data_IF_015626958734
#
_entry.id   IF_015626958734
#
_cell.length_a   1.000
_cell.length_b   1.000
_cell.length_c   1.000
_cell.angle_alpha   90.00
_cell.angle_beta   90.00
_cell.angle_gamma   90.00
#
_symmetry.space_group_name_H-M   'P 1'
#
loop_
_entity.id
_entity.type
_entity.pdbx_description
1 polymer ?
#
# COMPACT_ATOMS: atom_id res chain seq x y z
N UNK A 1 -11.30 -11.50 -16.59
CA UNK A 1 -10.55 -12.37 -17.94
C UNK A 1 -9.23 -12.31 -17.26
N UNK A 2 -8.10 -12.85 -18.08
CA UNK A 2 -6.76 -13.09 -17.37
C UNK A 2 -6.04 -12.09 -18.29
N UNK A 3 -4.60 -11.95 -17.47
CA UNK A 3 -4.59 -10.57 -18.61
C UNK A 3 -3.38 -11.26 -19.81
N UNK A 4 -3.88 -9.84 -20.83
CA UNK A 4 -3.28 -10.30 -22.00
C UNK A 4 -1.55 -10.13 -22.09
N UNK A 5 -0.88 -9.28 -20.77
CA UNK A 5 0.44 -8.41 -20.92
C UNK A 5 0.82 -10.20 -19.95
N UNK A 6 2.64 -10.65 -20.56
CA UNK A 6 3.27 -11.12 -19.33
C UNK A 6 3.31 -10.37 -17.94
N UNK A 7 2.46 -10.96 -17.17
CA UNK A 7 3.07 -10.30 -15.68
C UNK A 7 4.56 -10.26 -15.13
N UNK A 8 5.01 -9.33 -14.93
CA UNK A 8 6.69 -9.26 -14.69
C UNK A 8 6.98 -9.05 -12.91
N UNK A 9 6.04 -8.34 -12.47
CA UNK A 9 6.03 -8.12 -11.29
C UNK A 9 4.16 -8.31 -10.48
N UNK A 10 4.73 -8.50 -9.07
CA UNK A 10 3.66 -8.89 -8.47
C UNK A 10 3.52 -7.31 -7.14
N UNK A 11 2.87 -6.47 -6.75
CA UNK A 11 2.62 -5.56 -5.91
C UNK A 11 1.66 -6.25 -4.55
N UNK A 12 1.94 -6.27 -3.58
CA UNK A 12 0.91 -6.41 -2.64
C UNK A 12 0.63 -5.64 -1.16
N UNK A 13 -0.55 -5.34 -1.11
CA UNK A 13 -0.66 -4.60 0.56
C UNK A 13 -0.18 -5.88 1.16
N UNK A 14 0.37 -5.00 2.43
CA UNK A 14 0.35 -5.86 3.82
C UNK A 14 -1.27 -6.14 4.73
N UNK A 15 -1.56 -5.35 5.31
CA UNK A 15 -2.58 -5.26 6.28
C UNK A 15 -3.78 -5.36 5.50
N UNK A 16 -4.33 -6.15 6.04
CA UNK A 16 -5.74 -7.15 5.16
C UNK A 16 -5.36 -7.77 4.14
N UNK A 17 -4.14 -8.07 3.80
CA UNK A 17 -4.12 -8.22 2.43
C UNK A 17 -3.46 -9.85 2.19
N UNK A 18 -2.31 -9.97 2.90
CA UNK A 18 -0.82 -10.63 3.23
C UNK A 18 -1.32 -10.77 4.57
N UNK A 19 -1.64 -10.11 5.53
CA UNK A 19 -1.93 -10.29 7.28
C UNK A 19 -3.18 -10.63 7.18
N UNK A 20 -3.81 -11.51 8.12
CA UNK A 20 -4.83 -11.74 8.43
C UNK A 20 -5.43 -10.91 9.45
N UNK A 21 -6.55 -10.29 10.16
CA UNK A 21 -7.49 -9.63 11.26
C UNK A 21 -6.42 -9.31 12.09
N UNK A 22 -5.64 -10.57 12.65
CA UNK A 22 -4.77 -10.16 14.03
C UNK A 22 -3.58 -9.76 13.51
N UNK A 23 -3.13 -9.74 12.17
CA UNK A 23 -1.96 -9.02 11.79
C UNK A 23 -0.77 -10.11 11.66
N UNK A 24 -1.45 -11.53 11.74
CA UNK A 24 -0.54 -12.31 11.45
C UNK A 24 -0.34 -13.04 9.80
N UNK A 25 0.68 -13.09 9.36
CA UNK A 25 1.01 -13.24 7.93
C UNK A 25 1.05 -15.11 7.64
N UNK A 26 -0.02 -15.50 6.82
CA UNK A 26 0.31 -17.32 6.68
C UNK A 26 1.62 -17.70 6.09
N UNK A 27 2.20 -18.70 7.36
CA UNK A 27 3.24 -19.31 6.06
C UNK A 27 3.04 -19.63 4.24
N UNK A 28 1.76 -20.15 3.95
CA UNK A 28 1.94 -20.42 2.94
C UNK A 28 1.81 -19.20 2.15
N UNK A 29 1.50 -17.82 2.45
CA UNK A 29 1.38 -17.11 1.61
C UNK A 29 3.23 -16.76 1.02
N UNK A 30 3.97 -16.53 2.68
CA UNK A 30 4.95 -16.18 2.60
C UNK A 30 6.10 -17.07 1.20
N UNK A 31 5.34 -18.40 1.55
CA UNK A 31 6.08 -19.36 0.40
C UNK A 31 5.53 -19.34 -1.05
N UNK A 32 4.44 -18.81 -1.25
CA UNK A 32 3.60 -18.65 -2.42
C UNK A 32 4.38 -17.21 -3.14
N UNK A 33 4.82 -16.57 -2.55
CA UNK A 33 5.32 -14.98 -2.82
C UNK A 33 6.63 -15.28 -3.26
N UNK A 34 7.37 -15.98 -2.62
CA UNK A 34 8.63 -16.81 -2.69
C UNK A 34 8.78 -17.46 -4.24
N UNK A 35 7.95 -18.26 -4.51
CA UNK A 35 7.85 -19.45 -5.50
C UNK A 35 7.25 -18.16 -6.75
N UNK A 36 6.90 -16.96 -6.56
CA UNK A 36 6.63 -16.25 -7.98
C UNK A 36 8.17 -15.62 -8.12
N UNK A 37 8.45 -15.15 -6.96
CA UNK A 37 9.98 -14.43 -7.01
C UNK A 37 10.79 -15.22 -7.57
N UNK A 38 10.85 -17.10 -7.20
CA UNK A 38 11.99 -18.09 -7.90
C UNK A 38 11.77 -18.33 -9.75
N UNK A 39 10.79 -17.87 -9.68
CA UNK A 39 10.25 -17.72 -11.56
C UNK A 39 11.03 -16.59 -12.11
N UNK A 40 11.88 -15.81 -11.19
CA UNK A 40 11.97 -14.42 -12.11
C UNK A 40 11.34 -13.10 -11.64
N UNK A 41 9.97 -13.09 -11.20
CA UNK A 41 9.11 -12.24 -10.98
C UNK A 41 9.03 -11.60 -10.00
N UNK A 42 9.13 -9.95 -10.43
CA UNK A 42 9.67 -8.98 -9.27
C UNK A 42 8.08 -9.29 -8.51
N UNK A 43 8.71 -8.94 -7.00
CA UNK A 43 7.66 -9.08 -5.62
C UNK A 43 7.75 -8.07 -5.07
N UNK A 44 6.39 -7.17 -4.93
CA UNK A 44 7.02 -6.09 -4.62
C UNK A 44 5.86 -5.56 -3.22
N UNK A 45 6.58 -4.95 -2.05
CA UNK A 45 5.19 -4.52 -0.93
C UNK A 45 4.93 -3.10 -1.23
N UNK A 46 3.72 -2.82 -1.09
CA UNK A 46 2.86 -1.80 -0.59
C UNK A 46 2.47 -1.35 -0.04
N UNK A 47 2.40 -0.56 0.79
CA UNK A 47 1.95 -0.39 2.25
C UNK A 47 1.38 1.20 3.07
N UNK A 48 0.43 1.33 3.67
CA UNK A 48 0.66 3.18 4.31
C UNK A 48 1.53 2.93 5.51
N UNK A 49 2.19 2.14 5.62
CA UNK A 49 3.40 2.05 6.84
C UNK A 49 4.58 2.56 6.28
N UNK A 50 5.34 2.76 7.58
CA UNK A 50 7.24 4.03 7.52
C UNK A 50 7.72 2.75 6.30
N UNK A 51 8.35 3.32 5.95
CA UNK A 51 9.65 2.42 5.24
C UNK A 51 9.99 1.43 6.30
N UNK A 52 10.74 1.66 7.88
CA UNK A 52 11.21 0.69 8.28
C UNK A 52 10.45 -0.36 8.63
N UNK A 53 9.19 -0.11 8.71
CA UNK A 53 8.51 -1.50 8.90
C UNK A 53 7.80 -2.21 7.50
N UNK A 54 7.40 -1.78 6.67
CA UNK A 54 7.31 -2.09 4.98
C UNK A 54 8.48 -2.70 4.49
N UNK A 55 10.03 -2.56 4.89
CA UNK A 55 11.02 -2.97 4.39
C UNK A 55 11.43 -3.98 5.34
N UNK A 56 11.25 -4.30 6.49
CA UNK A 56 11.29 -5.48 7.82
C UNK A 56 10.47 -6.37 7.13
N UNK A 57 9.14 -6.26 7.07
CA UNK A 57 8.37 -7.31 6.44
C UNK A 57 8.96 -7.66 5.17
N UNK A 58 9.56 -7.36 4.11
CA UNK A 58 9.83 -7.70 2.46
C UNK A 58 10.81 -8.80 3.21
N UNK A 59 12.10 -7.60 3.80
CA UNK A 59 12.68 -8.28 3.81
C UNK A 59 13.14 -9.84 4.58
N UNK A 60 12.11 -9.76 6.01
CA UNK A 60 11.63 -11.20 6.54
C UNK A 60 10.98 -11.82 5.47
N UNK A 61 9.84 -11.54 5.06
CA UNK A 61 9.46 -12.72 3.79
C UNK A 61 10.45 -12.75 3.16
N UNK A 62 11.76 -12.65 2.55
CA UNK A 62 12.68 -12.84 1.55
C UNK A 62 12.22 -11.94 0.21
N UNK A 63 11.93 -11.25 0.10
CA UNK A 63 11.42 -10.60 -1.01
C UNK A 63 12.61 -9.60 -1.69
N UNK A 64 12.45 -9.22 -3.10
CA UNK A 64 13.54 -8.50 -3.22
C UNK A 64 13.11 -7.21 -4.72
N UNK A 65 12.12 -7.28 -4.38
CA UNK A 65 11.28 -6.22 -5.10
C UNK A 65 11.98 -4.72 -4.64
N UNK A 66 10.99 -3.17 -5.17
CA UNK A 66 10.70 -2.48 -4.08
C UNK A 66 9.51 -2.36 -3.49
N UNK A 67 9.96 -1.41 -2.14
CA UNK A 67 9.25 -1.18 -0.94
C UNK A 67 8.22 0.16 -1.40
N UNK A 68 6.95 0.23 -1.49
CA UNK A 68 6.30 1.35 -1.75
C UNK A 68 5.77 1.66 -0.52
N UNK A 69 5.90 2.54 0.71
CA UNK A 69 5.63 2.71 1.56
C UNK A 69 4.99 4.65 1.90
N UNK A 70 4.58 4.42 2.51
CA UNK A 70 3.75 5.53 3.68
C UNK A 70 2.77 6.26 1.94
N UNK A 71 1.71 5.04 1.82
CA UNK A 71 0.91 5.06 0.82
C UNK A 71 1.90 5.98 -0.71
N UNK A 72 2.35 5.19 -0.94
CA UNK A 72 3.28 5.90 -2.20
C UNK A 72 4.25 7.15 -2.06
N UNK A 73 4.28 7.73 -0.63
CA UNK A 73 5.09 8.97 -0.57
C UNK A 73 6.86 8.64 -0.63
N UNK A 74 7.40 7.34 -0.58
CA UNK A 74 8.59 6.74 -0.34
C UNK A 74 8.66 5.46 -1.05
N UNK A 75 9.60 5.34 -1.82
CA UNK A 75 10.06 3.78 -2.73
C UNK A 75 11.01 3.80 -2.15
N UNK A 76 11.87 2.44 -1.24
CA UNK A 76 12.82 1.97 -1.28
C UNK A 76 13.12 0.99 -2.21
N UNK A 77 14.61 1.09 -2.79
CA UNK A 77 14.92 -0.55 -3.55
C UNK A 77 16.46 -0.42 -3.23
N UNK A 78 16.96 -1.16 -3.50
CA UNK A 78 18.57 -1.68 -4.02
C UNK A 78 18.93 -0.74 -2.37
N UNK A 79 18.53 -0.69 -1.01
CA UNK A 79 19.50 0.33 0.05
C UNK A 79 19.49 1.74 -0.47
N UNK A 80 18.29 2.24 -1.29
CA UNK A 80 18.13 3.74 -1.68
C UNK A 80 16.68 4.45 -1.47
N UNK A 81 16.17 5.23 -0.94
CA UNK A 81 14.86 5.55 -0.55
C UNK A 81 14.73 7.11 -1.63
N UNK A 82 13.76 6.74 -2.69
CA UNK A 82 13.11 7.94 -3.59
C UNK A 82 11.97 8.16 -2.67
N UNK A 83 12.01 9.46 -1.70
CA UNK A 83 11.09 10.15 -1.68
C UNK A 83 10.27 10.81 -2.66
N UNK A 84 9.37 10.88 -3.16
CA UNK A 84 8.19 11.41 -3.91
C UNK A 84 6.89 12.56 -3.64
N UNK A 85 7.10 12.41 -2.27
CA UNK A 85 6.39 13.93 -1.89
C UNK A 85 7.20 14.36 -0.20
N UNK A 86 6.80 15.42 -0.30
CA UNK A 86 7.34 15.93 0.94
C UNK A 86 6.80 16.43 2.20
N UNK A 87 7.08 16.32 3.55
CA UNK A 87 6.27 15.90 4.40
C UNK A 87 6.30 17.68 4.94
N UNK A 88 6.13 18.82 4.33
CA UNK A 88 5.98 20.17 4.64
C UNK A 88 4.85 20.57 4.46
N UNK A 89 3.99 20.46 3.88
CA UNK A 89 2.31 20.42 4.24
C UNK A 89 1.65 19.78 5.29
N UNK A 90 2.12 18.33 4.76
CA UNK A 90 1.27 17.41 6.00
C UNK A 90 1.53 18.17 7.25
N UNK A 91 3.34 18.52 7.36
CA UNK A 91 3.42 19.09 9.05
C UNK A 91 2.56 20.26 9.45
N UNK A 92 2.89 21.05 8.01
CA UNK A 92 2.20 22.56 8.19
C UNK A 92 0.37 22.15 8.82
N UNK A 93 -0.13 21.23 8.09
CA UNK A 93 -1.00 20.95 8.70
C UNK A 93 -1.49 20.57 10.28
N UNK A 94 -0.43 19.90 10.12
CA UNK A 94 -0.32 18.95 11.92
C UNK A 94 -0.36 19.91 12.90
N UNK A 95 0.23 21.00 12.54
CA UNK A 95 0.56 22.04 13.27
C UNK A 95 -0.62 23.02 13.34
N UNK A 96 -1.19 23.48 12.63
CA UNK A 96 -2.60 24.07 12.83
C UNK A 96 -3.74 22.83 13.25
N UNK A 97 -3.93 21.71 13.28
CA UNK A 97 -4.78 21.01 14.33
C UNK A 97 -4.35 21.18 15.80
N UNK A 98 -2.72 20.87 15.59
CA UNK A 98 -2.36 20.88 17.38
C UNK A 98 -2.39 22.07 17.94
N UNK A 99 -2.83 23.71 17.56
CA UNK A 99 -3.33 24.99 17.87
C UNK A 99 -5.19 24.78 17.92
N UNK A 100 -5.83 23.68 17.28
CA UNK A 100 -7.62 23.81 17.74
C UNK A 100 -7.56 22.97 18.59
N UNK A 101 -7.04 21.99 18.80
CA UNK A 101 -7.34 20.40 19.53
C UNK A 101 -6.00 19.28 19.92
N UNK A 102 -6.19 18.84 21.22
CA UNK A 102 -5.41 17.53 21.14
C UNK A 102 -4.73 16.82 20.07
N UNK A 103 -3.96 16.50 19.95
CA UNK A 103 -3.92 15.44 18.73
C UNK A 103 -3.18 14.28 18.97
N UNK A 104 -3.09 12.91 18.90
CA UNK A 104 -2.50 11.58 18.97
C UNK A 104 -1.60 11.53 17.68
N UNK A 105 -0.90 11.37 17.44
CA UNK A 105 0.00 10.68 16.57
C UNK A 105 0.35 9.50 16.71
N UNK A 106 0.41 8.69 15.59
CA UNK A 106 0.50 7.58 15.32
C UNK A 106 2.30 6.56 16.18
N UNK A 107 2.37 5.81 16.39
CA UNK A 107 3.86 5.92 17.13
C UNK A 107 4.04 6.18 16.28
N UNK A 108 4.57 5.30 15.13
CA UNK A 108 5.39 5.08 13.89
C UNK A 108 5.35 6.69 13.24
N UNK A 109 4.80 7.75 13.56
CA UNK A 109 4.66 8.32 12.91
C UNK A 109 6.17 9.29 12.75
N UNK A 110 6.56 9.20 13.81
CA UNK A 110 8.26 9.61 14.20
C UNK A 110 9.33 9.61 13.20
N UNK A 111 9.05 8.43 12.49
CA UNK A 111 9.99 7.57 11.39
C UNK A 111 9.42 8.33 9.38
N UNK A 112 7.93 8.77 9.62
CA UNK A 112 7.46 9.29 8.19
C UNK A 112 8.29 10.06 7.40
N UNK A 113 8.27 9.98 6.22
CA UNK A 113 9.27 11.13 5.71
C UNK A 113 8.71 12.13 4.71
N UNK A 114 7.02 11.57 4.30
CA UNK A 114 5.98 12.22 3.22
C UNK A 114 4.80 12.63 4.05
N UNK A 115 4.71 11.75 4.75
CA UNK A 115 3.09 12.28 5.26
C UNK A 115 3.01 12.18 6.85
N UNK A 116 1.66 12.50 7.13
CA UNK A 116 1.78 12.20 8.91
C UNK A 116 0.48 11.41 8.87
N UNK A 117 0.71 10.86 10.40
CA UNK A 117 -0.45 9.84 10.89
C UNK A 117 -0.74 9.86 12.63
N UNK A 118 -2.30 10.02 12.23
CA UNK A 118 -2.80 10.05 13.43
C UNK A 118 -3.57 8.65 13.89
N UNK A 119 -3.63 8.46 15.58
CA UNK A 119 -4.25 7.58 16.24
C UNK A 119 -5.80 8.16 15.44
N UNK A 120 -6.18 6.74 15.33
CA UNK A 120 -7.88 7.11 14.91
C UNK A 120 -8.86 6.77 15.91
N UNK A 121 -8.56 7.19 17.32
CA UNK A 121 -9.20 7.75 18.15
C UNK A 121 -9.65 8.79 17.93
N UNK A 122 -8.82 10.07 17.23
CA UNK A 122 -10.12 10.90 16.48
C UNK A 122 -11.40 11.06 15.84
N UNK A 123 -12.07 11.50 15.51
CA UNK A 123 -13.05 11.85 14.84
C UNK A 123 -12.61 12.34 13.57
N UNK A 124 -13.02 11.94 11.99
CA UNK A 124 -11.98 11.96 10.96
C UNK A 124 -12.67 13.26 9.93
N UNK A 125 -13.84 13.22 10.48
CA UNK A 125 -14.78 14.43 10.08
C UNK A 125 -14.07 15.60 10.96
N UNK A 126 -13.83 15.57 12.34
CA UNK A 126 -13.45 17.13 13.35
C UNK A 126 -11.80 17.69 12.24
N UNK A 127 -11.26 16.33 11.82
CA UNK A 127 -9.80 16.75 11.41
C UNK A 127 -10.02 17.47 10.13
N UNK A 128 -10.95 16.66 9.35
CA UNK A 128 -11.16 17.36 7.43
C UNK A 128 -12.02 18.69 8.00
N UNK A 129 -12.63 18.73 9.05
CA UNK A 129 -13.31 20.03 9.32
C UNK A 129 -12.26 21.20 9.67
N UNK A 130 -11.21 21.00 10.63
CA UNK A 130 -10.20 21.93 11.02
C UNK A 130 -9.00 22.01 9.73
N UNK A 131 -9.24 21.45 9.20
CA UNK A 131 -7.71 21.41 8.17
C UNK A 131 -8.50 21.55 6.32
N UNK A 132 -9.98 22.29 6.31
CA UNK A 132 -10.64 22.00 5.06
C UNK A 132 -10.08 23.58 4.18
N UNK A 133 -8.78 24.18 4.28
CA UNK A 133 -8.19 24.96 3.69
C UNK A 133 -6.68 24.51 3.54
N UNK A 134 -6.39 23.63 3.34
CA UNK A 134 -5.14 22.85 3.56
C UNK A 134 -5.14 22.07 1.91
N UNK A 135 -4.52 21.73 1.39
CA UNK A 135 -4.63 21.44 -0.15
C UNK A 135 -3.73 19.70 0.26
N UNK A 136 -4.17 19.01 0.83
CA UNK A 136 -4.00 17.85 1.78
C UNK A 136 -4.91 16.88 1.17
N UNK A 137 -4.88 15.51 1.59
CA UNK A 137 -6.00 14.15 1.55
C UNK A 137 -5.94 13.63 2.84
N UNK A 138 -6.88 13.69 3.47
CA UNK A 138 -7.41 13.06 4.77
C UNK A 138 -7.92 11.73 4.47
N UNK A 139 -7.23 10.46 4.50
CA UNK A 139 -7.83 9.50 4.38
C UNK A 139 -7.77 8.65 6.26
N UNK A 140 -8.41 8.01 6.34
CA UNK A 140 -8.65 6.62 7.23
C UNK A 140 -8.25 5.46 7.07
N UNK A 141 -7.77 4.41 7.74
CA UNK A 141 -7.16 3.57 7.27
C UNK A 141 -7.85 2.71 9.09
N UNK A 142 -7.48 1.45 8.90
CA UNK A 142 -8.14 0.70 10.19
C UNK A 142 -7.28 1.39 11.35
N UNK A 143 -6.23 1.36 11.00
CA UNK A 143 -5.34 1.88 12.55
C UNK A 143 -4.55 3.62 12.46
N UNK A 144 -5.19 4.04 11.35
CA UNK A 144 -4.67 5.66 11.28
C UNK A 144 -5.48 6.83 10.61
N UNK A 145 -5.39 8.07 10.96
CA UNK A 145 -5.70 8.96 9.79
C UNK A 145 -4.54 9.64 9.27
N UNK A 146 -3.99 9.61 8.30
CA UNK A 146 -3.50 9.88 7.33
C UNK A 146 -3.72 11.46 7.01
N UNK A 147 -2.58 12.30 7.12
CA UNK A 147 -2.20 13.40 6.39
C UNK A 147 -1.39 13.44 5.12
N UNK A 148 -1.79 13.12 3.91
CA UNK A 148 -1.33 13.03 2.46
C UNK A 148 -1.25 14.19 1.70
N UNK A 149 -0.08 14.33 0.89
CA UNK A 149 0.16 15.32 -0.26
C UNK A 149 -1.10 14.85 -1.38
N UNK A 150 -1.38 15.69 -1.87
CA UNK A 150 -2.27 15.82 -3.07
C UNK A 150 -2.00 14.84 -3.77
N UNK A 151 -2.53 13.58 -4.56
CA UNK A 151 -1.75 12.74 -5.17
C UNK A 151 -0.97 11.78 -4.72
N UNK A 152 -0.40 11.84 -3.86
CA UNK A 152 0.04 10.47 -2.84
C UNK A 152 -0.55 9.58 -2.88
N UNK A 153 -0.82 8.59 -3.32
CA UNK A 153 -1.33 7.30 -3.49
C UNK A 153 -0.53 6.04 -3.53
N UNK A 154 -1.05 4.82 -3.63
CA UNK A 154 -0.02 3.56 -3.75
C UNK A 154 0.57 3.63 -5.19
N UNK A 155 -0.42 3.84 -6.31
CA UNK A 155 -0.38 3.56 -7.19
C UNK A 155 0.87 4.45 -7.89
N UNK A 156 1.10 6.07 -7.25
CA UNK A 156 2.15 6.89 -7.59
C UNK A 156 3.72 6.33 -7.29
N UNK A 157 3.60 5.43 -6.29
CA UNK A 157 4.75 4.70 -5.61
C UNK A 157 5.14 3.45 -6.38
N UNK A 158 3.93 2.89 -6.96
CA UNK A 158 4.09 1.82 -7.99
C UNK A 158 4.28 1.95 -9.18
N UNK A 159 3.94 3.12 -9.97
CA UNK A 159 4.20 3.76 -10.71
C UNK A 159 6.27 4.11 -10.88
N UNK A 160 6.45 4.41 -9.72
CA UNK A 160 7.56 4.83 -9.36
C UNK A 160 8.76 3.46 -9.12
N UNK A 161 8.15 2.78 -9.01
CA UNK A 161 8.55 1.05 -8.58
C UNK A 161 8.96 0.78 -10.07
N UNK A 162 8.22 0.69 -11.04
CA UNK A 162 7.91 0.35 -12.70
C UNK A 162 9.19 0.46 -13.09
N UNK A 163 9.07 1.97 -13.15
CA UNK A 163 10.29 3.22 -13.53
C UNK A 163 11.83 2.32 -12.88
N UNK A 164 12.05 2.25 -12.20
CA UNK A 164 13.16 1.03 -11.30
C UNK A 164 13.55 -0.26 -11.49
N UNK A 165 12.24 -1.25 -12.02
CA UNK A 165 12.26 -2.07 -11.83
C UNK A 165 12.62 -2.37 -14.13
N UNK A 166 12.43 -1.27 -14.83
CA UNK A 166 12.23 -1.00 -16.19
C UNK A 166 11.29 -1.39 -16.57
N UNK A 167 10.04 -2.01 -16.04
CA UNK A 167 8.69 -2.16 -16.64
C UNK A 167 7.57 -1.43 -16.61
N UNK A 168 6.63 -2.06 -17.22
CA UNK A 168 5.31 -0.77 -17.59
C UNK A 168 3.85 -1.17 -16.11
N UNK A 169 3.56 -0.66 -16.35
CA UNK A 169 1.97 -0.56 -15.10
C UNK A 169 1.73 -1.79 -15.51
N UNK A 170 1.49 -2.03 -16.98
CA UNK A 170 0.59 -3.43 -17.34
C UNK A 170 1.56 -4.16 -17.43
N UNK A 171 2.34 -4.67 -17.10
CA UNK A 171 3.21 -5.52 -16.36
C UNK A 171 2.55 -6.72 -15.06
N UNK A 172 1.89 -5.36 -14.54
CA UNK A 172 2.29 -5.40 -12.56
C UNK A 172 1.15 -6.04 -12.30
N UNK A 173 0.97 -6.69 -11.80
CA UNK A 173 -0.41 -7.59 -11.15
C UNK A 173 -0.12 -6.96 -9.43
N UNK A 174 -1.53 -6.32 -9.14
CA UNK A 174 -1.61 -6.05 -7.80
C UNK A 174 -2.45 -6.34 -6.98
N UNK A 175 -2.45 -7.12 -5.36
CA UNK A 175 -3.33 -6.86 -4.76
C UNK A 175 -3.35 -6.52 -3.71
N UNK A 176 -5.13 -6.08 -3.06
CA UNK A 176 -4.97 -5.31 -2.10
C UNK A 176 -6.54 -5.62 -1.63
N UNK A 177 -7.29 -4.51 -0.25
CA UNK A 177 -8.22 -4.73 0.37
C UNK A 177 -8.86 -3.90 0.68
N UNK A 178 -8.51 -2.88 1.09
CA UNK A 178 -8.65 -1.29 1.15
C UNK A 178 -8.85 -0.36 0.45
N UNK A 179 -9.05 0.78 0.93
CA UNK A 179 -9.56 1.79 -0.18
C UNK A 179 -8.93 2.83 -0.79
N UNK A 180 -7.08 2.69 0.21
CA UNK A 180 -6.31 3.31 -0.62
C UNK A 180 -5.70 2.41 -1.66
N UNK A 181 -5.74 1.10 -1.45
CA UNK A 181 -5.65 0.17 -2.54
C UNK A 181 -6.72 0.66 -4.76
N UNK A 182 -7.29 1.57 -4.29
CA UNK A 182 -7.72 1.49 -5.19
C UNK A 182 -7.18 2.08 -6.73
N UNK A 183 -6.55 3.51 -6.20
CA UNK A 183 -5.59 3.54 -7.26
C UNK A 183 -4.44 2.38 -7.97
N UNK A 184 -4.17 1.48 -7.51
CA UNK A 184 -3.32 0.77 -7.42
C UNK A 184 -3.52 -0.41 -7.95
N UNK A 185 -5.08 -0.68 -7.45
CA UNK A 185 -5.91 -1.94 -8.28
C UNK A 185 -6.38 -1.56 -9.69
N UNK A 186 -6.64 0.05 -9.60
CA UNK A 186 -7.15 0.40 -10.96
C UNK A 186 -6.09 0.36 -12.08
N UNK A 187 -4.99 1.09 -12.05
CA UNK A 187 -3.82 1.58 -12.60
C UNK A 187 -3.18 0.59 -12.97
N UNK A 188 -2.82 -0.74 -12.33
CA UNK A 188 -1.66 -1.42 -12.64
C UNK A 188 -2.63 -2.74 -14.08
N UNK A 189 -1.98 -3.48 -14.20
CA UNK A 189 -2.14 -4.35 -15.81
C UNK A 189 -3.20 -4.89 -15.64
N UNK A 190 -3.05 -5.54 -13.97
CA UNK A 190 -4.69 -6.82 -13.32
C UNK A 190 -4.31 -6.32 -12.19
N UNK A 191 -5.67 -6.05 -11.43
CA UNK A 191 -5.90 -5.81 -10.03
C UNK A 191 -6.65 -6.81 -9.62
N UNK A 192 -6.53 -7.47 -8.09
CA UNK A 192 -7.15 -8.12 -7.57
C UNK A 192 -7.36 -7.81 -6.23
N UNK A 193 -8.53 -7.90 -5.61
CA UNK A 193 -9.16 -7.69 -4.16
C UNK A 193 -9.21 -8.97 -3.43
N UNK A 194 -8.32 -9.04 -2.37
CA UNK A 194 -9.03 -10.33 -1.83
C UNK A 194 -10.26 -10.22 -1.43
N UNK A 195 -10.99 -11.49 -0.78
CA UNK A 195 -12.48 -11.49 -0.29
C UNK A 195 -12.71 -10.50 0.70
N UNK A 196 -12.28 -9.97 1.97
CA UNK A 196 -12.53 -9.41 2.75
C UNK A 196 -12.72 -7.53 2.26
N UNK A 197 -11.96 -7.57 0.87
CA UNK A 197 -11.63 -5.99 0.80
C UNK A 197 -12.94 -5.40 0.54
N UNK A 198 -12.78 -3.92 0.86
CA UNK A 198 -13.99 -2.65 0.88
C UNK A 198 -14.45 -2.78 -0.03
N UNK A 199 -15.61 -2.66 -0.53
CA UNK A 199 -16.38 -1.97 -1.91
C UNK A 199 -15.72 -1.32 -2.74
N UNK A 200 -14.92 -0.16 -2.33
CA UNK A 200 -14.23 0.41 -3.19
C UNK A 200 -12.96 -0.34 -4.04
N UNK A 201 -12.22 -1.07 -3.22
CA UNK A 201 -11.44 -2.32 -3.56
C UNK A 201 -11.81 -3.01 -4.53
N UNK A 202 -12.89 -3.86 -4.10
CA UNK A 202 -13.24 -4.82 -5.22
C UNK A 202 -14.22 -3.75 -6.30
N UNK A 203 -15.03 -3.05 -6.29
CA UNK A 203 -14.96 -2.17 -7.65
C UNK A 203 -14.18 -1.34 -8.65
N UNK A 204 -12.71 -1.46 -7.81
CA UNK A 204 -11.43 -1.10 -8.70
C UNK A 204 -10.83 -2.16 -9.19
N UNK A 205 -11.02 -3.71 -8.68
CA UNK A 205 -10.13 -4.63 -9.04
C UNK A 205 -10.65 -5.48 -10.33
N UNK A 206 -9.92 -6.02 -11.17
CA UNK A 206 -10.35 -7.12 -12.08
C UNK A 206 -10.72 -8.49 -11.96
N UNK A 207 -10.65 -8.55 -10.80
CA UNK A 207 -10.74 -9.94 -10.24
C UNK A 207 -11.04 -9.66 -8.26
N UNK A 208 -12.18 -10.14 -8.12
CA UNK A 208 -12.41 -10.34 -6.40
C UNK A 208 -11.91 -11.51 -6.22
N UNK A 209 -11.75 -12.08 -5.06
CA UNK A 209 -11.32 -13.38 -4.71
C UNK A 209 -11.86 -14.15 -3.86
N UNK A 210 -12.41 -15.19 -3.89
CA UNK A 210 -13.20 -15.84 -2.95
C UNK A 210 -12.46 -16.09 -1.20
N UNK A 211 -11.70 -16.23 -1.27
CA UNK A 211 -10.48 -16.48 -0.19
C UNK A 211 -9.99 -14.66 0.48
N UNK A 212 -10.25 -15.28 1.47
CA UNK A 212 -9.77 -13.98 2.10
C UNK A 212 -7.96 -13.73 2.44
N UNK A 213 -7.45 -12.76 2.93
CA UNK A 213 -6.22 -12.04 3.25
C UNK A 213 -4.99 -12.95 2.28
N UNK A 214 -3.96 -13.64 2.69
CA UNK A 214 -3.37 -14.52 2.43
C UNK A 214 -3.79 -15.59 1.05
N UNK A 215 -4.60 -16.50 2.11
CA UNK A 215 -5.29 -17.63 0.87
C UNK A 215 -5.85 -16.66 -0.07
N UNK A 216 -6.87 -15.62 -0.32
CA UNK A 216 -7.11 -14.75 -1.60
C UNK A 216 -5.79 -14.23 -2.37
N UNK A 217 -4.86 -14.05 -1.89
CA UNK A 217 -3.29 -13.65 -2.48
C UNK A 217 -2.97 -14.91 -3.57
N UNK A 218 -2.89 -15.97 -2.46
CA UNK A 218 -2.74 -17.26 -3.73
C UNK A 218 -3.82 -17.83 -4.04
N UNK A 219 -4.61 -17.48 -4.07
CA UNK A 219 -6.14 -17.64 -5.22
C UNK A 219 -5.35 -16.85 -6.43
N UNK A 220 -5.61 -15.71 -6.36
CA UNK A 220 -4.96 -14.79 -7.52
C UNK A 220 -4.07 -15.08 -8.26
N UNK A 221 -2.76 -15.22 -7.26
CA UNK A 221 -1.48 -15.95 -8.16
C UNK A 221 -1.40 -17.18 -8.96
N UNK A 222 -2.56 -18.38 -7.97
CA UNK A 222 -2.89 -19.41 -9.24
C UNK A 222 -3.77 -19.35 -10.22
N UNK A 223 -4.84 -18.04 -10.45
CA UNK A 223 -5.58 -17.77 -11.35
C UNK A 223 -4.80 -17.04 -12.65
N UNK A 224 -3.69 -16.34 -12.16
CA UNK A 224 -2.48 -16.03 -13.07
C UNK A 224 -1.58 -16.82 -13.53
N UNK A 225 -1.58 -17.95 -13.07
CA UNK A 225 -0.47 -19.12 -13.55
C UNK A 225 0.93 -18.92 -13.17
N UNK A 226 0.74 -17.94 -11.94
CA UNK A 226 2.34 -18.03 -11.30
C UNK A 226 2.70 -18.84 -9.95
N UNK A 227 1.77 -19.70 -9.93
CA UNK A 227 1.84 -20.66 -9.04
C UNK A 227 2.28 -22.04 -9.01
#
# INVERSE_FOLDING_TARGET
>A
MIPETEIKAVVTDIDGTITDKDQLIDVDVILALRKVQAKGIHVCIASGNVVPVAYAVSNYIGLRGPVIAENGGVVSYKKKNYQLFSSELPRKALACLESQMPVTRLFSDQWRLSAVSLDNCMKIEKVKAALKDFDIVIEETGFAIHLLNKGQNKAAGVKKAAELLNIKMSEIAAFGDSDNDKEMLKECGYGIAVANGSDEACNSADYVCRERYGTGVIEGLSRLGLL
#
